data_IF_554522316914
#
_entry.id   IF_554522316914
#
_cell.length_a   1.000
_cell.length_b   1.000
_cell.length_c   1.000
_cell.angle_alpha   90.00
_cell.angle_beta   90.00
_cell.angle_gamma   90.00
#
_symmetry.space_group_name_H-M   'P 1'
#
loop_
_entity.id
_entity.type
_entity.pdbx_description
1 polymer ?
#
# COMPACT_ATOMS: atom_id res chain seq x y z
N UNK A 1 -12.29 5.79 -16.16
CA UNK A 1 -11.89 5.29 -14.58
C UNK A 1 -12.76 5.01 -13.41
N UNK A 2 -12.84 3.62 -13.56
CA UNK A 2 -14.14 2.96 -13.29
C UNK A 2 -13.60 2.55 -11.79
N UNK A 3 -12.03 2.44 -11.66
CA UNK A 3 -11.71 2.25 -10.29
C UNK A 3 -11.99 3.22 -8.97
N UNK A 4 -12.00 4.85 -9.36
CA UNK A 4 -12.41 5.58 -8.47
C UNK A 4 -14.15 5.75 -8.14
N UNK A 5 -14.87 5.52 -8.94
CA UNK A 5 -15.93 5.99 -8.86
C UNK A 5 -16.98 5.64 -7.51
N UNK A 6 -16.75 4.13 -6.91
CA UNK A 6 -17.04 3.92 -5.39
C UNK A 6 -16.41 4.99 -4.53
N UNK A 7 -15.15 5.42 -4.50
CA UNK A 7 -14.78 6.47 -3.90
C UNK A 7 -15.25 7.63 -4.06
N UNK A 8 -16.16 8.57 -4.95
CA UNK A 8 -16.61 9.49 -5.14
C UNK A 8 -17.35 9.60 -3.46
N UNK A 9 -16.94 11.07 -3.28
CA UNK A 9 -17.77 11.58 -2.18
C UNK A 9 -18.48 13.28 -2.45
N UNK A 10 -19.28 13.77 -1.38
CA UNK A 10 -19.52 15.16 -1.41
C UNK A 10 -18.91 15.68 -1.30
N UNK A 11 -18.40 17.24 -1.64
CA UNK A 11 -17.38 18.25 -1.33
C UNK A 11 -17.12 18.33 0.31
N UNK A 12 -15.53 17.76 0.66
CA UNK A 12 -15.19 17.62 1.32
C UNK A 12 -13.93 19.09 1.68
N UNK A 13 -13.29 18.61 2.19
CA UNK A 13 -11.48 19.48 2.73
C UNK A 13 -11.00 18.62 1.85
N UNK A 14 -10.15 19.33 1.03
CA UNK A 14 -9.27 19.03 -0.17
C UNK A 14 -8.30 18.53 1.00
N UNK A 15 -7.89 16.91 0.44
CA UNK A 15 -6.28 16.42 0.78
C UNK A 15 -5.27 17.06 -0.04
N UNK A 16 -5.16 16.87 -1.11
CA UNK A 16 -4.55 17.28 -2.77
C UNK A 16 -5.20 17.52 -3.66
N UNK A 17 -5.05 18.00 -4.93
CA UNK A 17 -5.29 18.50 -6.29
C UNK A 17 -4.11 18.11 -6.85
N UNK A 18 -4.43 17.01 -8.36
CA UNK A 18 -3.88 16.67 -8.86
C UNK A 18 -3.83 17.30 -10.97
N UNK A 19 -3.59 18.06 -11.23
CA UNK A 19 -3.58 18.76 -12.78
C UNK A 19 -2.96 17.45 -13.77
N UNK A 20 -3.72 17.22 -14.89
CA UNK A 20 -3.47 16.54 -15.56
C UNK A 20 -3.15 17.56 -16.84
N UNK A 21 -1.76 17.76 -17.18
CA UNK A 21 -1.30 18.99 -18.29
C UNK A 21 -0.70 18.33 -19.85
N UNK A 22 -1.74 18.70 -20.58
CA UNK A 22 -1.32 18.10 -22.41
C UNK A 22 0.16 18.43 -22.68
N UNK A 23 0.61 19.55 -22.25
CA UNK A 23 1.72 20.17 -22.93
C UNK A 23 2.12 21.68 -21.80
N UNK A 24 3.11 21.61 -21.05
CA UNK A 24 3.85 22.57 -20.53
C UNK A 24 5.28 23.00 -21.44
N UNK A 25 5.73 23.77 -21.58
CA UNK A 25 7.27 23.72 -21.86
C UNK A 25 8.23 23.14 -21.41
N UNK A 26 9.27 22.45 -22.22
CA UNK A 26 10.57 21.91 -22.04
C UNK A 26 10.78 21.71 -20.81
N UNK A 27 11.38 20.33 -20.60
CA UNK A 27 11.96 20.27 -18.90
C UNK A 27 13.12 21.26 -18.96
N UNK A 28 13.00 22.35 -17.72
CA UNK A 28 14.09 23.10 -17.62
C UNK A 28 15.12 22.18 -16.71
N UNK A 29 16.26 22.18 -17.31
CA UNK A 29 17.31 21.45 -17.04
C UNK A 29 17.54 21.59 -15.71
N UNK A 30 16.87 22.10 -14.75
CA UNK A 30 17.02 22.80 -13.65
C UNK A 30 17.33 21.47 -12.55
N UNK A 31 18.12 21.97 -11.34
CA UNK A 31 19.10 21.44 -10.34
C UNK A 31 18.11 20.10 -9.63
N UNK A 32 17.61 19.18 -10.79
CA UNK A 32 16.99 18.14 -9.81
C UNK A 32 17.97 17.12 -9.22
N UNK A 33 18.09 17.10 -7.45
CA UNK A 33 19.08 16.30 -7.12
C UNK A 33 17.98 14.76 -7.11
N UNK A 34 18.91 13.37 -7.46
CA UNK A 34 18.55 12.00 -7.29
C UNK A 34 17.61 12.21 -6.00
N UNK A 35 16.72 11.31 -5.24
CA UNK A 35 16.90 10.98 -4.17
C UNK A 35 16.11 9.37 -3.76
N UNK A 36 15.75 8.23 -5.06
CA UNK A 36 15.69 7.70 -5.29
C UNK A 36 15.31 7.02 -7.02
N UNK A 37 16.62 6.26 -7.42
CA UNK A 37 15.98 6.07 -8.80
C UNK A 37 16.13 4.38 -8.60
N UNK A 38 15.26 4.25 -9.50
CA UNK A 38 14.58 2.57 -9.86
C UNK A 38 15.88 1.83 -10.08
N UNK A 39 16.76 0.71 -9.57
CA UNK A 39 17.31 0.11 -10.07
C UNK A 39 16.58 -1.42 -10.00
N UNK A 40 15.35 -1.46 -10.39
CA UNK A 40 14.70 -2.73 -10.42
C UNK A 40 14.82 -3.58 -11.73
N UNK A 41 14.71 -5.04 -11.89
CA UNK A 41 15.07 -6.17 -12.39
C UNK A 41 14.29 -5.87 -13.56
N UNK A 42 14.75 -6.31 -14.82
CA UNK A 42 13.69 -6.27 -15.82
C UNK A 42 12.17 -6.61 -16.04
N UNK A 43 11.54 -5.54 -16.25
CA UNK A 43 10.10 -6.18 -16.16
C UNK A 43 9.23 -5.34 -14.66
N UNK A 44 10.10 -4.89 -14.21
CA UNK A 44 9.39 -4.08 -13.01
C UNK A 44 8.71 -2.42 -13.07
N UNK A 45 7.94 -1.91 -12.78
CA UNK A 45 7.89 -0.32 -12.60
C UNK A 45 8.83 0.39 -12.15
N UNK A 46 8.98 1.36 -12.98
CA UNK A 46 10.03 2.43 -12.74
C UNK A 46 9.54 3.80 -11.65
N UNK A 47 9.89 3.49 -10.81
CA UNK A 47 9.31 5.19 -9.88
C UNK A 47 10.76 5.70 -9.64
N UNK A 48 10.98 6.57 -10.39
CA UNK A 48 12.49 7.63 -10.12
C UNK A 48 11.62 9.14 -9.08
N UNK A 49 12.72 9.49 -8.03
CA UNK A 49 11.79 10.63 -7.39
C UNK A 49 13.14 11.45 -7.24
N UNK A 50 13.26 12.80 -8.07
CA UNK A 50 14.21 14.22 -7.75
C UNK A 50 13.59 14.89 -6.62
N UNK A 51 14.27 15.59 -6.27
CA UNK A 51 13.87 16.90 -5.69
C UNK A 51 14.92 17.86 -6.14
N UNK A 52 14.31 18.94 -5.88
CA UNK A 52 15.10 20.57 -5.59
C UNK A 52 14.33 21.27 -4.29
N UNK A 53 14.61 22.86 -4.00
CA UNK A 53 14.01 23.09 -2.57
C UNK A 53 12.72 23.40 -3.31
N UNK A 54 11.49 22.93 -2.62
CA UNK A 54 10.17 23.12 -2.53
C UNK A 54 9.51 22.33 -2.91
N UNK A 55 9.98 21.14 -3.92
CA UNK A 55 9.48 20.75 -4.77
C UNK A 55 10.14 19.23 -4.89
N UNK A 56 8.82 18.32 -5.46
CA UNK A 56 9.50 17.17 -5.64
C UNK A 56 9.21 16.92 -7.33
N UNK A 57 9.81 16.21 -7.61
CA UNK A 57 9.29 15.37 -9.70
C UNK A 57 9.60 13.96 -9.41
N UNK A 58 8.36 13.31 -9.81
CA UNK A 58 8.54 11.85 -9.96
C UNK A 58 8.50 11.20 -11.46
N UNK A 59 9.73 11.00 -11.64
CA UNK A 59 9.46 10.01 -12.96
C UNK A 59 8.59 8.80 -12.91
N UNK A 60 7.94 8.24 -14.05
CA UNK A 60 7.51 6.31 -13.97
C UNK A 60 7.15 6.34 -15.72
N UNK A 61 7.33 4.91 -15.47
CA UNK A 61 7.44 3.95 -16.32
C UNK A 61 6.49 2.57 -15.92
N UNK A 62 5.91 2.06 -16.94
CA UNK A 62 5.24 0.74 -16.90
C UNK A 62 6.17 -0.20 -16.43
N UNK A 63 7.62 -0.31 -17.27
CA UNK A 63 8.25 -1.30 -16.95
C UNK A 63 10.02 -1.27 -17.15
N UNK A 64 10.79 -1.43 -16.36
CA UNK A 64 12.12 -1.24 -16.50
C UNK A 64 12.49 -1.20 -18.33
N UNK A 65 13.39 -0.07 -18.28
CA UNK A 65 14.31 0.07 -19.88
C UNK A 65 13.13 0.64 -20.57
N UNK A 66 12.04 0.85 -20.17
CA UNK A 66 11.04 1.69 -21.39
C UNK A 66 11.35 3.41 -20.76
N UNK A 67 11.17 4.53 -21.68
CA UNK A 67 11.43 5.94 -21.39
C UNK A 67 10.26 5.99 -20.43
N UNK A 68 10.61 7.18 -19.71
CA UNK A 68 9.35 7.56 -18.60
C UNK A 68 8.59 8.21 -19.38
N UNK A 69 6.95 7.55 -19.15
CA UNK A 69 5.60 7.47 -19.58
C UNK A 69 4.90 8.64 -19.08
N UNK A 70 5.59 9.14 -17.61
CA UNK A 70 4.69 9.81 -17.17
C UNK A 70 5.86 11.16 -15.86
N UNK A 71 5.67 11.47 -16.03
CA UNK A 71 6.03 13.10 -15.02
C UNK A 71 5.27 14.09 -13.84
N UNK A 72 5.37 13.77 -12.88
CA UNK A 72 4.69 14.29 -11.94
C UNK A 72 5.46 15.21 -11.08
N UNK A 73 5.08 16.53 -11.03
CA UNK A 73 6.11 17.47 -10.42
C UNK A 73 4.98 17.91 -9.28
N UNK A 74 5.25 17.93 -7.62
CA UNK A 74 4.40 18.42 -6.45
C UNK A 74 5.33 19.68 -6.21
N UNK A 75 4.21 20.41 -5.11
CA UNK A 75 5.07 20.80 -4.18
C UNK A 75 5.61 20.21 -3.04
N UNK A 76 6.28 20.76 -2.04
CA UNK A 76 7.01 20.24 -0.75
C UNK A 76 6.08 19.58 0.23
N UNK A 77 4.85 19.42 0.39
CA UNK A 77 4.13 19.19 0.80
C UNK A 77 3.15 17.98 0.27
N UNK A 78 3.08 17.50 -1.28
CA UNK A 78 2.40 17.04 -2.13
C UNK A 78 0.92 17.42 -1.98
N UNK A 79 0.48 18.80 -1.82
CA UNK A 79 -0.77 19.70 -1.51
C UNK A 79 -1.23 19.70 -3.15
N UNK A 80 -0.53 19.65 -3.80
CA UNK A 80 -0.36 20.19 -5.33
C UNK A 80 0.72 19.62 -6.41
N UNK A 81 -0.05 18.71 -7.44
CA UNK A 81 0.54 18.16 -8.17
C UNK A 81 0.36 18.65 -9.55
N UNK A 82 1.34 18.18 -10.88
CA UNK A 82 0.96 18.79 -12.12
C UNK A 82 1.55 17.25 -12.65
N UNK A 83 0.86 16.76 -13.69
CA UNK A 83 1.14 15.13 -14.22
C UNK A 83 0.89 15.56 -15.28
N UNK A 84 2.44 15.65 -15.90
CA UNK A 84 2.20 15.36 -17.60
C UNK A 84 2.74 13.70 -17.88
N UNK A 85 1.43 13.53 -19.22
CA UNK A 85 1.83 12.17 -19.36
C UNK A 85 2.37 12.05 -20.68
N UNK A 86 3.55 11.68 -20.53
CA UNK A 86 4.59 11.38 -22.11
C UNK A 86 4.56 10.56 -22.86
N UNK A 87 3.32 9.70 -22.60
CA UNK A 87 2.79 8.01 -23.37
C UNK A 87 1.46 8.20 -23.15
N UNK A 88 0.39 8.52 -24.06
CA UNK A 88 -0.97 8.23 -24.15
C UNK A 88 -1.08 6.76 -23.40
N UNK A 89 -0.63 6.10 -24.40
CA UNK A 89 -0.68 4.27 -24.26
C UNK A 89 -0.56 4.24 -22.92
N UNK A 90 0.26 4.93 -22.08
CA UNK A 90 -0.04 4.46 -20.60
C UNK A 90 -0.58 5.35 -19.59
N UNK A 91 -1.49 6.32 -19.96
CA UNK A 91 -1.78 7.50 -19.11
C UNK A 91 -2.52 6.68 -18.15
N UNK A 92 -3.13 5.69 -18.02
CA UNK A 92 -4.00 5.24 -16.90
C UNK A 92 -3.06 5.18 -16.26
N UNK A 93 -2.37 4.28 -16.47
CA UNK A 93 -0.63 4.23 -15.20
C UNK A 93 -0.39 5.10 -14.61
N UNK A 94 0.10 6.67 -15.63
CA UNK A 94 0.56 7.86 -15.01
C UNK A 94 -0.12 8.13 -13.74
N UNK A 95 -1.93 7.90 -13.96
CA UNK A 95 -2.69 9.05 -13.27
C UNK A 95 -3.11 8.02 -12.42
N UNK A 96 -2.71 7.01 -12.05
CA UNK A 96 -3.10 5.83 -11.37
C UNK A 96 -1.92 5.85 -9.70
N UNK A 97 -0.70 5.91 -10.57
CA UNK A 97 0.53 6.06 -9.59
C UNK A 97 0.50 7.43 -9.09
N UNK A 98 0.69 8.09 -9.64
CA UNK A 98 0.55 9.78 -9.34
C UNK A 98 -0.16 10.26 -8.35
N UNK A 99 -1.90 9.81 -8.72
CA UNK A 99 -2.55 9.95 -7.61
C UNK A 99 -2.21 9.12 -6.13
N UNK A 100 -2.17 7.77 -6.56
CA UNK A 100 -1.12 6.54 -5.24
C UNK A 100 -0.35 7.27 -4.43
N UNK A 101 0.79 7.87 -5.18
CA UNK A 101 1.84 8.08 -4.45
C UNK A 101 1.54 9.65 -3.78
N UNK A 102 0.84 10.54 -4.65
CA UNK A 102 0.10 11.83 -3.77
C UNK A 102 -0.14 11.93 -2.63
N UNK A 103 -1.17 10.58 -2.81
CA UNK A 103 -1.76 9.94 -1.37
C UNK A 103 -0.94 9.79 -0.15
N UNK A 104 -0.18 8.47 -0.30
CA UNK A 104 0.53 8.08 0.34
C UNK A 104 1.60 9.20 1.28
N UNK A 105 2.20 10.58 0.52
CA UNK A 105 2.94 11.02 1.15
C UNK A 105 2.41 12.24 1.34
N UNK A 106 1.19 12.44 1.16
CA UNK A 106 0.56 13.84 1.94
C UNK A 106 -0.16 13.46 3.45
N UNK A 107 -0.51 12.52 3.27
CA UNK A 107 -1.47 11.53 4.72
C UNK A 107 -0.47 11.28 5.51
N UNK A 108 0.52 10.75 5.40
CA UNK A 108 1.87 10.25 6.17
C UNK A 108 1.88 11.04 7.74
N UNK A 109 1.88 12.36 7.82
CA UNK A 109 1.45 12.90 8.72
C UNK A 109 -0.16 12.69 9.40
N UNK A 110 -1.12 12.32 8.79
CA UNK A 110 -2.25 12.08 9.29
C UNK A 110 -2.30 10.42 9.88
N UNK A 111 -1.02 9.63 10.19
CA UNK A 111 -0.92 8.30 10.86
C UNK A 111 -1.36 7.67 9.56
N UNK A 112 -1.29 7.31 8.18
CA UNK A 112 -1.45 6.73 7.45
C UNK A 112 -0.41 5.66 6.71
N UNK A 113 -0.58 4.33 6.42
CA UNK A 113 0.62 3.59 5.86
C UNK A 113 -0.01 3.22 4.48
N UNK A 114 0.13 3.84 3.55
CA UNK A 114 0.02 2.44 2.20
C UNK A 114 0.49 1.90 1.97
N UNK A 115 0.36 0.00 1.30
CA UNK A 115 1.13 -0.83 2.07
C UNK A 115 0.41 -1.87 0.81
N UNK A 116 2.15 -2.27 0.59
CA UNK A 116 1.38 -3.87 -0.42
C UNK A 116 0.86 -4.81 -0.16
N UNK A 117 -0.31 -4.76 0.05
CA UNK A 117 -1.03 -6.51 1.09
C UNK A 117 -2.54 -6.92 0.24
N UNK A 118 -2.71 -7.78 0.20
CA UNK A 118 -4.18 -8.53 -0.08
C UNK A 118 -5.10 -8.72 1.11
N UNK A 119 -5.92 -7.97 1.18
CA UNK A 119 -7.01 -7.47 2.25
C UNK A 119 -8.02 -8.84 2.40
N UNK A 120 -8.47 -9.69 3.33
CA UNK A 120 -9.53 -10.46 3.42
C UNK A 120 -10.01 -9.90 4.94
N UNK A 121 -11.53 -9.62 4.81
CA UNK A 121 -12.83 -9.00 6.08
C UNK A 121 -13.30 -10.02 6.11
N UNK A 122 -13.69 -10.73 7.50
CA UNK A 122 -14.01 -11.42 8.26
C UNK A 122 -14.61 -10.94 9.62
N UNK A 123 -15.96 -11.45 9.56
CA UNK A 123 -16.03 -11.20 11.12
C UNK A 123 -16.22 -10.01 11.35
N UNK A 124 -16.06 -8.66 10.73
CA UNK A 124 -15.84 -7.32 10.95
C UNK A 124 -14.47 -7.06 11.09
N UNK A 125 -13.64 -7.56 10.75
CA UNK A 125 -11.47 -7.56 11.24
C UNK A 125 -11.41 -7.84 9.82
N UNK A 126 -10.45 -7.08 9.72
CA UNK A 126 -9.57 -6.98 8.28
C UNK A 126 -7.99 -7.96 8.98
N UNK A 127 -7.80 -8.79 8.08
CA UNK A 127 -6.64 -9.46 7.91
C UNK A 127 -5.77 -8.93 6.85
N UNK A 128 -4.29 -8.99 6.79
CA UNK A 128 -3.73 -8.04 5.83
C UNK A 128 -2.31 -9.54 5.52
N UNK A 129 -2.46 -9.44 4.29
CA UNK A 129 -1.33 -10.76 4.18
C UNK A 129 -0.81 -10.13 3.25
N UNK A 130 0.63 -9.96 3.94
CA UNK A 130 2.03 -9.32 3.30
C UNK A 130 2.83 -10.63 2.78
N UNK A 131 3.96 -10.02 2.08
CA UNK A 131 4.89 -10.95 1.34
C UNK A 131 5.56 -10.27 0.11
N UNK A 132 6.45 -10.96 -0.48
CA UNK A 132 7.03 -10.35 -1.82
C UNK A 132 5.86 -10.61 -2.52
N UNK A 133 6.39 -10.47 -4.22
CA UNK A 133 5.67 -10.24 -5.52
C UNK A 133 5.66 -11.87 -5.83
N UNK A 134 4.96 -12.64 -5.89
CA UNK A 134 4.65 -14.01 -6.06
C UNK A 134 4.43 -14.78 -5.12
N UNK A 135 4.64 -14.09 -3.58
CA UNK A 135 4.74 -15.27 -2.68
C UNK A 135 3.10 -15.90 -2.18
N UNK A 136 2.07 -15.43 -2.91
CA UNK A 136 0.38 -16.04 -2.59
C UNK A 136 0.10 -15.28 -1.88
N UNK A 137 -0.35 -13.57 -1.91
CA UNK A 137 -1.05 -13.36 -0.84
C UNK A 137 -2.62 -13.20 -1.33
N UNK A 138 -2.74 -12.54 -2.76
CA UNK A 138 -3.93 -12.86 -3.44
C UNK A 138 -4.49 -14.10 -3.15
N UNK A 139 -3.41 -15.75 -3.41
CA UNK A 139 -3.87 -16.69 -3.38
C UNK A 139 -4.77 -17.22 -1.91
N UNK A 140 -3.98 -16.49 -1.20
CA UNK A 140 -4.76 -16.88 0.13
C UNK A 140 -6.00 -15.78 0.76
N UNK A 141 -5.64 -14.68 0.00
CA UNK A 141 -7.44 -14.09 0.03
C UNK A 141 -8.34 -14.71 -0.33
N UNK A 142 -8.19 -15.38 -1.57
CA UNK A 142 -9.10 -16.19 -2.50
C UNK A 142 -9.60 -17.40 -1.73
N UNK A 143 -8.33 -18.59 -0.83
CA UNK A 143 -8.75 -19.23 -0.13
C UNK A 143 -9.68 -19.04 0.97
N UNK A 144 -9.89 -18.03 1.66
CA UNK A 144 -10.57 -17.62 2.81
C UNK A 144 -12.04 -17.49 2.01
N UNK A 145 -12.35 -16.44 0.71
CA UNK A 145 -13.20 -16.36 0.08
C UNK A 145 -14.14 -17.62 -0.04
N UNK A 146 -13.35 -18.87 -0.65
CA UNK A 146 -13.81 -20.15 -1.37
C UNK A 146 -14.29 -20.84 0.27
N UNK A 147 -13.63 -20.68 1.06
CA UNK A 147 -13.56 -21.87 2.41
C UNK A 147 -14.18 -21.43 3.61
N UNK A 148 -14.23 -19.78 3.80
CA UNK A 148 -15.00 -19.31 5.15
C UNK A 148 -15.73 -18.38 4.72
N UNK A 149 -17.44 -19.04 4.75
CA UNK A 149 -18.62 -18.05 4.40
C UNK A 149 -18.65 -17.06 5.22
N UNK A 150 -18.98 -15.83 4.82
CA UNK A 150 -18.64 -14.50 5.49
C UNK A 150 -17.08 -13.74 5.25
N UNK A 151 -16.28 -14.60 4.31
CA UNK A 151 -15.52 -13.25 4.24
C UNK A 151 -15.17 -12.90 2.43
N UNK A 152 -14.91 -11.61 3.05
CA UNK A 152 -14.86 -10.27 1.80
C UNK A 152 -13.24 -9.91 1.48
N UNK A 153 -13.27 -10.04 0.05
CA UNK A 153 -12.21 -9.13 -0.39
C UNK A 153 -12.01 -7.59 -0.20
N UNK A 154 -11.28 -6.66 0.62
CA UNK A 154 -11.26 -5.72 1.04
C UNK A 154 -10.08 -5.13 -0.07
N UNK A 155 -9.36 -5.06 -0.62
CA UNK A 155 -8.14 -4.65 -1.40
C UNK A 155 -7.03 -5.94 -1.64
N UNK A 156 -6.95 -5.60 -2.97
CA UNK A 156 -5.94 -6.76 -3.58
C UNK A 156 -4.92 -5.78 -4.45
N UNK A 157 -3.74 -4.75 -3.74
CA UNK A 157 -2.56 -4.62 -3.89
C UNK A 157 -1.90 -3.66 -2.66
N UNK A 158 -2.90 -2.56 -3.14
CA UNK A 158 -2.35 -1.16 -2.22
C UNK A 158 -3.46 -0.71 -0.93
N UNK A 159 -4.08 -1.59 -0.39
CA UNK A 159 -4.75 -0.84 1.08
C UNK A 159 -3.84 0.34 1.41
N UNK A 160 -4.75 0.97 2.47
CA UNK A 160 -4.62 2.21 3.51
C UNK A 160 -4.69 1.65 4.72
N UNK A 161 -4.00 1.29 5.59
CA UNK A 161 -3.74 1.63 7.15
C UNK A 161 -3.62 2.98 7.92
N UNK A 162 -5.07 3.28 8.80
CA UNK A 162 -4.87 4.32 9.54
C UNK A 162 -4.95 4.41 10.80
N UNK A 163 -3.67 5.20 11.28
CA UNK A 163 -4.25 5.10 12.97
C UNK A 163 -5.23 6.26 13.71
N UNK A 164 -6.07 5.73 13.73
CA UNK A 164 -6.87 6.94 14.52
C UNK A 164 -6.64 7.20 15.40
N UNK A 165 -7.17 8.88 16.59
CA UNK A 165 -7.06 9.68 17.55
C UNK A 165 -6.88 8.68 18.91
N UNK A 166 -8.19 7.68 18.70
CA UNK A 166 -8.43 6.73 19.96
C UNK A 166 -7.23 5.49 19.92
N UNK A 167 -6.45 5.79 18.75
CA UNK A 167 -5.09 4.43 19.00
C UNK A 167 -6.03 3.29 18.10
N UNK A 168 -7.17 3.26 17.51
CA UNK A 168 -7.64 2.05 16.92
C UNK A 168 -6.79 2.21 15.45
N UNK A 169 -6.26 0.84 14.88
CA UNK A 169 -5.78 0.69 13.62
C UNK A 169 -7.29 0.30 12.44
N UNK A 170 -6.97 1.04 11.64
CA UNK A 170 -8.29 0.67 10.85
C UNK A 170 -7.81 0.59 9.14
N UNK A 171 -8.06 -0.77 8.13
CA UNK A 171 -7.77 -0.67 7.36
C UNK A 171 -8.85 -0.92 5.94
N UNK A 172 -8.36 0.12 5.22
CA UNK A 172 -9.76 0.71 4.18
C UNK A 172 -9.05 0.52 2.46
N UNK A 173 -10.45 -0.24 1.58
CA UNK A 173 -10.53 -0.30 0.89
C UNK A 173 -9.49 1.34 -0.36
N UNK A 174 -9.01 0.61 -1.28
CA UNK A 174 -8.61 1.81 -1.85
C UNK A 174 -9.17 1.96 -3.72
N UNK A 175 -8.95 2.60 -4.53
CA UNK A 175 -9.11 2.57 -6.05
C UNK A 175 -7.56 1.81 -6.30
N UNK A 176 -6.62 1.58 -6.14
CA UNK A 176 -5.83 0.89 -6.41
C UNK A 176 -5.76 -0.38 -5.99
N UNK A 177 -5.67 -1.61 -6.68
CA UNK A 177 -5.80 -3.06 -6.83
C UNK A 177 -5.05 -3.45 -7.81
N UNK A 178 -4.96 -4.73 -7.28
CA UNK A 178 -4.02 -5.51 -8.45
C UNK A 178 -4.46 -6.25 -9.65
N UNK A 179 -3.99 -7.71 -9.37
CA UNK A 179 -4.70 -8.49 -10.67
C UNK A 179 -6.03 -8.76 -10.23
N UNK A 180 -6.33 -8.37 -9.14
CA UNK A 180 -7.80 -8.95 -8.69
C UNK A 180 -8.41 -7.76 -8.76
N UNK A 181 -9.36 -7.39 -9.52
CA UNK A 181 -10.01 -6.10 -9.56
C UNK A 181 -11.03 -5.53 -8.20
N UNK A 182 -11.00 -4.86 -7.30
CA UNK A 182 -11.59 -4.94 -6.07
C UNK A 182 -11.68 -3.39 -5.70
N UNK A 183 -12.30 -2.66 -5.83
CA UNK A 183 -12.33 -1.33 -5.58
C UNK A 183 -13.66 -0.61 -4.34
N UNK A 184 -13.30 -0.85 -3.71
CA UNK A 184 -14.07 -0.62 -2.39
C UNK A 184 -14.26 0.18 -1.07
N UNK A 185 -14.79 1.32 -1.50
CA UNK A 185 -14.91 2.03 -0.32
C UNK A 185 -15.52 1.41 0.77
N UNK A 186 -14.69 0.92 1.47
CA UNK A 186 -14.83 0.03 3.04
C UNK A 186 -13.85 -0.06 3.78
N UNK A 187 -14.27 -0.22 4.69
CA UNK A 187 -13.40 -0.28 6.29
C UNK A 187 -13.21 -1.12 7.05
N UNK A 188 -12.22 -2.04 7.87
CA UNK A 188 -12.56 -2.62 9.04
C UNK A 188 -11.10 -2.19 10.19
N UNK A 189 -11.60 -2.95 11.35
CA UNK A 189 -10.63 -2.36 11.99
C UNK A 189 -9.41 -4.01 11.88
N UNK A 190 -8.48 -3.18 12.13
CA UNK A 190 -7.29 -4.96 11.66
C UNK A 190 -7.15 -5.54 13.03
N UNK A 191 -7.72 -6.43 12.40
CA UNK A 191 -7.44 -8.21 13.02
C UNK A 191 -5.81 -8.76 13.35
N UNK A 192 -4.59 -8.31 12.27
CA UNK A 192 -3.48 -9.11 12.30
C UNK A 192 -2.99 -8.84 10.88
N UNK A 193 -1.72 -8.76 11.12
CA UNK A 193 -1.11 -8.47 9.50
C UNK A 193 -0.14 -10.16 9.47
N UNK A 194 -0.26 -10.82 8.12
CA UNK A 194 0.28 -12.40 7.94
C UNK A 194 1.28 -12.24 6.67
N UNK A 195 2.58 -12.35 6.76
CA UNK A 195 3.86 -12.12 6.09
C UNK A 195 3.52 -13.94 5.53
N UNK A 196 3.02 -14.02 4.21
CA UNK A 196 3.26 -15.59 3.75
C UNK A 196 4.86 -15.75 3.34
N UNK A 197 4.76 -16.85 3.31
CA UNK A 197 5.92 -17.86 3.14
C UNK A 197 5.94 -19.26 2.27
N UNK A 198 5.91 -19.56 1.19
CA UNK A 198 6.27 -20.78 1.05
C UNK A 198 6.44 -21.38 1.56
N UNK A 199 5.59 -22.66 1.90
CA UNK A 199 6.99 -23.89 2.60
C UNK A 199 6.03 -25.27 2.04
N UNK A 200 6.70 -26.41 2.58
CA UNK A 200 6.11 -27.53 2.63
C UNK A 200 4.84 -27.79 3.60
N UNK A 201 4.96 -27.32 4.60
CA UNK A 201 4.12 -27.12 6.09
C UNK A 201 3.26 -26.20 6.16
N UNK A 202 2.15 -26.40 7.05
CA UNK A 202 1.14 -24.87 7.15
C UNK A 202 1.79 -24.72 8.73
N UNK A 203 2.21 -23.33 8.82
CA UNK A 203 2.70 -23.66 10.20
C UNK A 203 2.36 -21.88 10.34
N UNK A 204 1.90 -21.29 11.40
CA UNK A 204 1.36 -19.81 11.93
C UNK A 204 2.76 -19.97 13.22
N UNK A 205 3.41 -18.44 13.08
CA UNK A 205 4.08 -18.08 13.93
C UNK A 205 4.12 -16.98 14.38
N UNK A 206 3.94 -16.67 15.55
CA UNK A 206 3.77 -14.98 15.98
C UNK A 206 5.30 -14.19 15.67
N UNK A 207 5.21 -12.83 15.26
CA UNK A 207 6.06 -12.31 15.65
C UNK A 207 6.22 -11.67 16.36
N UNK A 208 7.95 -11.66 16.86
CA UNK A 208 8.54 -10.76 17.42
C UNK A 208 8.92 -9.06 17.20
N UNK A 209 7.95 -8.02 18.06
CA UNK A 209 8.10 -6.89 17.82
C UNK A 209 8.93 -5.82 16.15
N UNK A 210 10.40 -6.06 16.56
CA UNK A 210 11.40 -6.11 16.05
C UNK A 210 11.20 -7.23 14.16
N UNK A 211 10.70 -7.94 14.30
CA UNK A 211 10.13 -8.81 13.15
C UNK A 211 9.06 -7.66 12.21
N UNK A 212 7.97 -8.19 12.94
CA UNK A 212 6.87 -6.97 12.61
C UNK A 212 7.00 -6.07 12.32
N UNK A 213 7.98 -4.95 12.61
CA UNK A 213 8.17 -3.91 12.07
C UNK A 213 8.76 -3.77 10.93
N UNK A 214 10.25 -4.74 10.78
CA UNK A 214 10.92 -4.90 9.38
C UNK A 214 10.10 -5.31 8.06
N UNK A 215 8.81 -6.57 8.71
CA UNK A 215 8.20 -6.82 7.69
C UNK A 215 7.02 -5.79 7.55
N UNK A 216 6.15 -4.95 7.80
CA UNK A 216 5.42 -3.91 7.59
C UNK A 216 6.63 -2.81 7.27
N UNK A 217 7.04 -2.14 7.52
CA UNK A 217 8.65 -1.22 6.92
C UNK A 217 8.95 -1.42 5.52
N UNK A 218 8.92 -2.98 5.09
CA UNK A 218 9.29 -3.82 3.75
C UNK A 218 8.08 -3.57 3.02
N UNK A 219 6.87 -3.63 3.47
CA UNK A 219 5.51 -3.52 2.76
C UNK A 219 4.92 -2.04 2.71
N UNK A 220 5.45 -1.14 3.12
CA UNK A 220 4.94 -0.09 3.01
C UNK A 220 5.68 1.03 1.68
N UNK A 221 4.66 1.73 0.92
CA UNK A 221 5.05 2.70 0.48
C UNK A 221 5.41 4.01 0.88
N UNK A 222 6.76 4.17 1.05
CA UNK A 222 7.56 5.49 1.46
C UNK A 222 8.63 6.05 1.32
N UNK A 223 8.79 7.04 1.28
CA UNK A 223 9.98 8.04 1.09
C UNK A 223 11.15 7.61 2.06
N UNK A 224 12.10 7.19 1.21
CA UNK A 224 13.34 6.98 2.21
C UNK A 224 14.18 8.25 2.47
N UNK A 225 14.29 8.67 3.22
CA UNK A 225 15.20 10.08 3.73
C UNK A 225 14.60 10.72 4.93
N UNK A 226 15.57 11.95 4.67
CA UNK A 226 15.72 12.52 6.28
C UNK A 226 14.71 13.82 6.62
N UNK A 227 13.40 13.79 5.85
CA UNK A 227 12.36 14.69 5.97
C UNK A 227 11.54 14.47 7.39
N UNK A 228 10.87 15.11 7.92
CA UNK A 228 9.98 14.75 9.14
C UNK A 228 8.54 13.86 8.73
N UNK A 229 8.42 13.37 7.70
CA UNK A 229 7.58 12.59 6.99
C UNK A 229 7.92 11.41 6.88
N UNK A 230 9.16 10.87 6.98
CA UNK A 230 10.10 10.21 7.30
C UNK A 230 9.62 9.50 8.84
N UNK A 231 9.60 10.69 9.82
CA UNK A 231 9.23 10.70 11.28
C UNK A 231 8.15 10.15 11.45
N UNK A 232 7.11 10.87 10.74
CA UNK A 232 5.77 10.64 10.65
C UNK A 232 5.59 8.99 10.52
N UNK A 233 5.80 8.31 9.11
CA UNK A 233 6.00 7.37 9.00
C UNK A 233 6.45 6.10 10.16
N UNK A 234 7.66 6.58 9.75
CA UNK A 234 8.03 5.58 11.42
C UNK A 234 7.27 5.82 12.69
N UNK A 235 6.85 6.80 12.93
CA UNK A 235 5.66 7.09 14.33
C UNK A 235 4.91 5.97 14.13
N UNK A 236 4.04 6.10 12.71
CA UNK A 236 2.49 5.66 12.33
C UNK A 236 3.30 3.58 12.24
N UNK A 237 4.56 3.57 11.70
CA UNK A 237 4.46 2.17 11.91
C UNK A 237 4.60 1.96 13.05
N UNK A 238 5.53 2.17 14.33
CA UNK A 238 5.72 1.60 15.48
C UNK A 238 4.61 1.68 15.96
N UNK A 239 3.54 2.62 15.80
CA UNK A 239 1.80 2.47 16.38
C UNK A 239 1.03 1.51 15.98
N UNK A 240 1.52 0.79 15.26
CA UNK A 240 0.67 0.02 13.84
C UNK A 240 1.10 -1.33 14.85
N UNK A 241 2.43 -1.43 15.09
CA UNK A 241 3.29 -2.79 15.49
C UNK A 241 3.18 -3.11 16.93
N UNK A 242 2.97 -2.00 17.84
CA UNK A 242 2.17 -1.93 19.14
C UNK A 242 0.72 -2.51 19.19
N UNK A 243 -0.01 -2.01 18.39
CA UNK A 243 -1.62 -2.06 18.34
C UNK A 243 -1.60 -3.73 17.50
N UNK A 244 -1.31 -3.82 16.47
CA UNK A 244 -1.80 -4.96 15.82
C UNK A 244 -0.79 -6.82 15.90
N UNK A 245 -1.26 -7.71 16.17
CA UNK A 245 -0.55 -8.68 16.23
C UNK A 245 -0.08 -8.95 14.56
N UNK A 246 1.18 -9.37 14.43
CA UNK A 246 1.90 -9.74 13.73
C UNK A 246 2.20 -11.78 13.42
N UNK A 247 2.05 -11.96 12.34
CA UNK A 247 2.58 -13.62 12.48
C UNK A 247 3.23 -13.83 11.04
N UNK A 248 4.05 -14.89 10.93
CA UNK A 248 4.90 -15.45 9.97
C UNK A 248 3.90 -16.71 8.92
N UNK A 249 3.34 -16.68 8.30
CA UNK A 249 2.49 -18.18 8.00
C UNK A 249 3.57 -18.67 6.61
N UNK A 250 4.02 -19.88 7.28
CA UNK A 250 4.71 -20.41 6.28
C UNK A 250 3.70 -21.63 5.91
N UNK A 251 3.12 -21.75 4.70
CA UNK A 251 2.14 -22.51 4.24
C UNK A 251 2.62 -23.13 2.36
N UNK A 252 1.67 -24.12 2.52
CA UNK A 252 0.72 -24.58 0.92
C UNK A 252 0.04 -23.83 0.41
N UNK A 253 -0.21 -23.67 -0.48
CA UNK A 253 -1.63 -22.73 -1.44
C UNK A 253 -3.06 -23.94 -1.12
N UNK A 254 -2.96 -24.32 0.10
CA UNK A 254 -4.35 -25.17 -0.11
C UNK A 254 -5.55 -24.81 1.54
N UNK A 255 -6.43 -25.08 1.20
CA UNK A 255 -7.31 -24.78 2.21
C UNK A 255 -7.07 -25.35 3.78
N UNK A 256 -5.87 -25.97 4.03
CA UNK A 256 -5.48 -26.21 5.47
C UNK A 256 -4.66 -24.95 5.93
N UNK A 257 -3.99 -24.12 4.90
CA UNK A 257 -3.02 -23.25 5.42
C UNK A 257 -3.77 -22.23 5.76
N UNK A 258 -5.23 -21.87 5.22
CA UNK A 258 -6.35 -20.58 5.52
C UNK A 258 -7.06 -21.08 6.68
N UNK A 259 -7.11 -22.38 6.64
CA UNK A 259 -7.88 -22.84 8.71
C UNK A 259 -6.78 -23.03 9.43
N UNK A 260 -4.95 -22.91 9.31
CA UNK A 260 -4.54 -22.94 10.32
C UNK A 260 -4.30 -21.26 10.64
N UNK A 261 -4.55 -20.45 9.57
CA UNK A 261 -3.82 -18.80 10.18
C UNK A 261 -5.07 -18.18 10.63
N UNK A 262 -6.53 -18.69 10.08
CA UNK A 262 -8.07 -17.99 10.87
C UNK A 262 -7.94 -18.28 12.25
N UNK A 263 -7.44 -19.85 12.25
CA UNK A 263 -7.77 -20.34 13.94
C UNK A 263 -6.82 -19.83 14.68
N UNK A 264 -5.43 -20.09 14.09
CA UNK A 264 -4.23 -20.05 15.17
C UNK A 264 -4.63 -18.12 15.37
N UNK A 265 -4.77 -17.00 14.56
CA UNK A 265 -5.03 -15.74 15.10
C UNK A 265 -6.33 -15.75 15.98
N UNK A 266 -7.37 -16.20 16.03
CA UNK A 266 -8.54 -16.31 16.53
C UNK A 266 -8.22 -16.97 17.94
N UNK A 267 -7.53 -18.01 18.10
CA UNK A 267 -7.07 -18.40 19.64
C UNK A 267 -6.24 -17.41 19.74
N UNK A 268 -5.38 -16.75 19.48
CA UNK A 268 -4.16 -15.67 19.81
C UNK A 268 -4.89 -14.88 20.71
N UNK A 269 -5.97 -14.09 19.26
CA UNK A 269 -6.71 -12.94 20.17
C UNK A 269 -7.75 -13.57 21.20
N UNK A 270 -8.08 -14.35 21.29
CA UNK A 270 -8.94 -14.99 22.46
C UNK A 270 -8.17 -15.13 24.03
N UNK A 271 -6.43 -15.20 23.72
CA UNK A 271 -6.11 -15.32 24.77
C UNK A 271 -5.48 -14.05 25.32
N UNK A 272 -5.42 -13.16 24.29
CA UNK A 272 -4.77 -11.72 24.95
C UNK A 272 -5.90 -10.99 25.47
N UNK A 273 -7.47 -11.05 25.10
CA UNK A 273 -8.38 -10.55 25.59
C UNK A 273 -8.42 -11.09 26.67
N UNK A 274 -8.07 -11.93 27.35
CA UNK A 274 -8.10 -12.90 29.12
C UNK A 274 -6.55 -12.49 29.91
#
# INVERSE_FOLDING_TARGET
>A
MDNYAPFHTAEAETVFSLTVAEDAGAEDAADWQPVLVSNEGPGEPVIDLYRRPGQWKIGMAPVSGMPVSGCLVCDEGFREGTLRILNDRFGRFCVDNALMMMYAFRTADLGTLEMHASVTVRDGLAYLFLGHSGAGKSTHSRLWREHFPGSELLNDDNPVVRVLPDGEVCVYGTPWSGKTPCYRNASAPAAAFVRIVQAPENKLTPCMPVQAYAQLYSSCSGLKGEDGRFDAFHATLERVVGAVPGYVLECRADRAAAEVCFEGIRQDRERRKL
#
